data_IF_714390736294
#
_entry.id   IF_714390736294
#
_cell.length_a   1.000
_cell.length_b   1.000
_cell.length_c   1.000
_cell.angle_alpha   90.00
_cell.angle_beta   90.00
_cell.angle_gamma   90.00
#
_symmetry.space_group_name_H-M   'P 1'
#
loop_
_entity.id
_entity.type
_entity.pdbx_description
1 polymer ?
#
# COMPACT_ATOMS: atom_id res chain seq x y z
N UNK A 1 2.77 1.76 -28.68
CA UNK A 1 3.25 2.70 -27.84
C UNK A 1 1.71 3.47 -27.62
N UNK A 2 0.86 3.56 -28.24
CA UNK A 2 -0.80 4.45 -27.99
C UNK A 2 -1.39 3.74 -26.57
N UNK A 3 -1.42 2.22 -26.08
CA UNK A 3 -1.79 1.66 -25.00
C UNK A 3 -1.02 2.56 -23.73
N UNK A 4 0.08 2.08 -23.97
CA UNK A 4 1.15 2.30 -23.08
C UNK A 4 1.17 3.89 -22.26
N UNK A 5 0.83 5.05 -23.29
CA UNK A 5 0.41 6.11 -22.95
C UNK A 5 -0.46 6.57 -22.20
N UNK A 6 -1.72 5.71 -22.49
CA UNK A 6 -3.37 5.91 -22.37
C UNK A 6 -3.37 5.41 -21.11
N UNK A 7 -2.48 4.52 -20.46
CA UNK A 7 -2.41 4.22 -19.10
C UNK A 7 -1.61 5.13 -18.54
N UNK A 8 -0.37 5.35 -18.85
CA UNK A 8 0.35 5.82 -17.89
C UNK A 8 0.20 7.51 -17.60
N UNK A 9 -0.04 8.42 -18.78
CA UNK A 9 -0.28 9.66 -18.31
C UNK A 9 -1.98 9.88 -17.22
N UNK A 10 -3.02 9.19 -17.55
CA UNK A 10 -3.93 9.29 -16.27
C UNK A 10 -3.15 8.98 -15.11
N UNK A 11 -2.83 7.49 -15.11
CA UNK A 11 -2.09 6.95 -14.04
C UNK A 11 -1.44 7.91 -13.14
N UNK A 12 -0.22 8.62 -14.26
CA UNK A 12 0.39 10.13 -13.36
C UNK A 12 -0.09 11.53 -13.36
N UNK A 13 -1.27 11.63 -13.67
CA UNK A 13 -1.99 13.06 -13.42
C UNK A 13 -3.07 12.80 -12.57
N UNK A 14 -3.35 11.11 -12.27
CA UNK A 14 -4.12 10.49 -10.71
C UNK A 14 -3.30 10.83 -9.16
N UNK A 15 -2.10 10.76 -9.36
CA UNK A 15 -0.80 10.40 -8.16
C UNK A 15 -0.50 12.03 -8.44
N UNK A 16 -0.28 13.05 -8.92
CA UNK A 16 0.02 14.24 -9.10
C UNK A 16 -0.96 15.28 -8.63
N UNK A 17 -2.57 14.56 -8.67
CA UNK A 17 -3.85 15.45 -8.47
C UNK A 17 -3.73 14.79 -6.93
N UNK A 18 -3.51 13.86 -6.34
CA UNK A 18 -3.33 13.07 -4.98
C UNK A 18 -2.56 14.10 -4.34
N UNK A 19 -1.06 14.09 -4.66
CA UNK A 19 -0.53 14.52 -4.23
C UNK A 19 -0.32 15.99 -3.80
N UNK A 20 -1.09 17.35 -5.09
CA UNK A 20 -1.79 18.27 -5.01
C UNK A 20 -2.85 18.52 -3.75
N UNK A 21 -3.85 17.58 -3.83
CA UNK A 21 -4.88 17.38 -2.59
C UNK A 21 -4.86 17.12 -1.47
N UNK A 22 -3.53 16.40 -1.32
CA UNK A 22 -3.35 15.61 0.70
C UNK A 22 -2.52 16.82 1.03
N UNK A 23 -1.07 18.10 0.17
CA UNK A 23 -1.12 19.19 0.42
C UNK A 23 -2.01 20.08 0.52
N UNK A 24 -2.92 20.11 0.36
CA UNK A 24 -3.91 21.59 0.04
C UNK A 24 -4.63 20.76 1.91
N UNK A 25 -4.86 19.70 2.04
CA UNK A 25 -5.90 19.17 3.15
C UNK A 25 -4.94 19.58 4.75
N UNK A 26 -3.70 18.25 4.15
CA UNK A 26 -2.93 18.24 5.31
C UNK A 26 -1.85 19.42 5.55
N UNK A 27 -1.60 20.24 4.56
CA UNK A 27 -0.20 20.99 4.73
C UNK A 27 -0.89 21.96 5.86
N UNK A 28 -1.31 22.53 5.96
CA UNK A 28 -1.92 23.36 7.25
C UNK A 28 -1.85 22.88 8.83
N UNK A 29 -2.77 21.44 8.61
CA UNK A 29 -2.60 20.85 9.93
C UNK A 29 -1.58 20.45 10.37
N UNK A 30 -0.53 20.04 9.30
CA UNK A 30 1.15 19.53 9.85
C UNK A 30 1.90 20.40 9.85
N UNK A 31 1.55 21.93 9.35
CA UNK A 31 2.90 22.82 9.70
C UNK A 31 2.84 22.83 11.13
N UNK A 32 2.30 23.36 11.66
CA UNK A 32 2.38 22.86 13.47
C UNK A 32 3.50 21.89 13.99
N UNK A 33 2.95 21.43 13.78
CA UNK A 33 3.46 19.82 14.16
C UNK A 33 5.05 19.70 13.68
N UNK A 34 5.13 20.16 12.41
CA UNK A 34 6.92 19.77 11.60
C UNK A 34 7.59 20.90 12.20
N UNK A 35 7.00 22.01 12.70
CA UNK A 35 7.54 23.34 13.39
C UNK A 35 8.46 22.76 14.64
N UNK A 36 7.29 22.24 15.22
CA UNK A 36 7.62 21.35 16.99
C UNK A 36 8.30 20.16 16.73
N UNK A 37 8.24 19.60 15.90
CA UNK A 37 9.32 17.94 15.45
C UNK A 37 10.74 18.35 14.79
N UNK A 38 10.81 19.63 14.36
CA UNK A 38 12.07 20.19 14.01
C UNK A 38 12.89 21.20 14.83
N UNK A 39 12.07 21.85 15.92
CA UNK A 39 13.00 22.30 16.44
C UNK A 39 13.64 21.99 17.37
N UNK A 40 14.63 22.21 17.38
CA UNK A 40 16.35 21.96 18.12
C UNK A 40 16.44 22.22 19.81
N UNK A 41 15.58 23.32 19.90
CA UNK A 41 15.13 23.53 21.32
C UNK A 41 14.78 22.69 22.19
N UNK A 42 13.75 21.75 21.91
CA UNK A 42 12.78 20.91 22.23
C UNK A 42 13.42 19.34 22.54
N UNK A 43 14.10 19.01 23.74
CA UNK A 43 14.87 17.77 23.78
C UNK A 43 13.35 16.22 23.62
N UNK A 44 13.29 15.27 22.88
CA UNK A 44 12.23 14.19 22.82
C UNK A 44 11.85 13.69 23.93
N UNK A 45 12.56 13.71 25.31
CA UNK A 45 12.07 13.93 26.57
C UNK A 45 10.77 14.56 27.28
N UNK A 46 11.23 15.84 26.52
CA UNK A 46 10.41 17.00 26.92
C UNK A 46 9.67 17.49 25.98
N UNK A 47 9.10 16.66 25.20
CA UNK A 47 8.83 16.93 23.38
C UNK A 47 6.83 16.91 23.93
N UNK A 48 6.68 15.88 24.40
CA UNK A 48 4.79 16.23 25.51
C UNK A 48 4.71 17.03 26.13
N UNK A 49 5.65 17.64 27.11
CA UNK A 49 5.42 18.69 27.62
C UNK A 49 5.18 19.91 27.19
N UNK A 50 6.14 20.39 26.97
CA UNK A 50 6.90 21.95 25.67
C UNK A 50 5.81 21.83 24.46
N UNK A 51 5.14 20.81 24.08
CA UNK A 51 4.25 20.91 22.48
C UNK A 51 3.03 20.41 23.14
N UNK A 52 2.68 20.03 23.66
CA UNK A 52 1.19 18.94 24.17
C UNK A 52 1.02 18.07 23.10
N UNK A 53 1.88 17.70 21.91
CA UNK A 53 2.16 17.00 21.39
C UNK A 53 1.95 15.13 22.18
N UNK A 54 1.87 14.05 21.55
CA UNK A 54 1.91 12.92 21.88
C UNK A 54 3.32 12.51 21.86
N UNK A 55 3.84 12.00 22.87
CA UNK A 55 5.71 11.63 22.97
C UNK A 55 5.83 10.58 21.68
N UNK A 56 7.18 10.25 20.96
CA UNK A 56 7.61 9.83 19.73
C UNK A 56 9.15 8.70 19.85
N UNK A 57 8.73 7.79 19.78
CA UNK A 57 10.28 7.02 19.36
C UNK A 57 11.04 7.10 18.19
N UNK A 58 12.15 8.01 18.49
CA UNK A 58 12.92 8.89 17.23
C UNK A 58 14.00 7.62 17.08
N UNK A 59 14.30 6.63 18.08
CA UNK A 59 15.22 5.70 17.20
C UNK A 59 14.64 4.69 15.83
N UNK A 60 13.22 4.54 15.82
CA UNK A 60 12.35 4.36 15.03
C UNK A 60 12.96 4.54 13.32
N UNK A 61 13.03 6.25 13.35
CA UNK A 61 13.58 6.89 12.27
C UNK A 61 15.04 7.06 11.87
N UNK A 62 15.90 5.52 12.30
CA UNK A 62 17.18 5.57 12.18
C UNK A 62 18.03 6.64 11.88
N UNK A 63 17.97 7.60 12.42
CA UNK A 63 18.46 8.98 12.14
C UNK A 63 18.08 10.10 11.64
N UNK A 64 17.90 9.26 9.88
CA UNK A 64 17.51 10.23 8.51
C UNK A 64 16.07 10.08 8.76
N UNK A 65 14.88 9.52 9.53
CA UNK A 65 13.87 9.71 9.34
C UNK A 65 13.11 10.28 10.82
N UNK A 66 13.82 10.77 11.55
CA UNK A 66 13.23 11.30 12.70
C UNK A 66 12.05 12.01 13.19
N UNK A 67 12.05 12.81 12.11
CA UNK A 67 10.90 13.47 11.98
C UNK A 67 9.86 13.38 11.57
N UNK A 68 10.15 12.27 10.21
CA UNK A 68 8.89 11.37 9.71
C UNK A 68 8.41 10.45 10.77
N UNK A 69 9.26 9.87 11.42
CA UNK A 69 8.52 9.07 13.01
C UNK A 69 7.75 10.09 13.80
N UNK A 70 7.89 11.57 13.76
CA UNK A 70 7.08 12.27 14.84
C UNK A 70 5.78 12.44 13.88
N UNK A 71 5.64 12.97 12.66
CA UNK A 71 4.58 13.13 12.26
C UNK A 71 3.97 12.42 12.46
N UNK A 72 4.02 11.27 11.84
CA UNK A 72 3.32 10.06 11.43
C UNK A 72 2.53 8.94 13.08
N UNK A 73 3.27 9.73 14.28
CA UNK A 73 3.19 9.44 14.95
C UNK A 73 1.90 10.21 15.65
N UNK A 74 1.91 11.79 15.17
CA UNK A 74 0.97 12.44 15.98
C UNK A 74 -0.55 12.18 14.74
N UNK A 75 -0.09 11.60 13.61
CA UNK A 75 -1.13 11.56 12.54
C UNK A 75 -1.96 10.29 12.64
N UNK A 76 -1.22 9.07 13.13
CA UNK A 76 -2.24 8.25 13.88
C UNK A 76 -2.87 8.52 15.02
N UNK A 77 -2.36 9.30 15.72
CA UNK A 77 -3.09 9.27 17.51
C UNK A 77 -4.41 10.49 16.32
N UNK A 78 -4.65 11.41 16.05
CA UNK A 78 -5.92 11.96 15.61
C UNK A 78 -6.75 10.89 14.68
N UNK A 79 -6.08 9.67 13.86
CA UNK A 79 -6.84 8.85 12.94
C UNK A 79 -7.49 8.06 14.22
N UNK A 80 -6.99 7.80 14.99
CA UNK A 80 -7.41 7.10 16.51
C UNK A 80 -8.31 7.91 17.23
N UNK A 81 -8.03 8.81 17.81
CA UNK A 81 -9.17 9.86 18.46
C UNK A 81 -10.47 10.50 17.56
N UNK A 82 -10.32 9.64 16.20
CA UNK A 82 -11.75 10.00 15.29
C UNK A 82 -12.54 8.99 15.31
N UNK A 83 -12.34 7.90 15.64
CA UNK A 83 -13.40 6.44 15.65
C UNK A 83 -14.50 7.08 15.82
N UNK A 84 -14.87 6.36 14.36
CA UNK A 84 -15.10 5.03 13.52
C UNK A 84 -14.19 5.81 12.44
N UNK A 85 -14.39 6.93 11.78
CA UNK A 85 -14.09 7.38 10.64
C UNK A 85 -12.32 7.19 10.19
N UNK A 86 -11.88 7.46 11.70
CA UNK A 86 -10.27 6.52 11.09
C UNK A 86 -9.93 5.84 11.03
N UNK A 87 -10.35 5.16 11.35
CA UNK A 87 -10.48 3.53 11.36
C UNK A 87 -10.91 2.77 9.88
N UNK A 88 -11.91 3.59 9.40
CA UNK A 88 -12.40 3.03 8.25
C UNK A 88 -11.74 3.72 7.36
N UNK A 89 -11.12 5.09 7.36
CA UNK A 89 -9.93 5.34 5.94
C UNK A 89 -8.86 5.06 6.10
N UNK A 90 -8.20 4.45 7.55
CA UNK A 90 -6.76 3.93 7.87
C UNK A 90 -7.04 2.62 7.14
N UNK A 91 -8.12 2.08 7.71
CA UNK A 91 -8.48 0.55 7.46
C UNK A 91 -8.36 0.27 6.00
N UNK A 92 -9.28 0.92 5.17
CA UNK A 92 -9.24 1.08 3.95
C UNK A 92 -8.04 1.05 3.32
N UNK A 93 -7.36 2.15 3.55
CA UNK A 93 -5.78 2.02 2.84
C UNK A 93 -5.05 0.64 2.70
N UNK A 94 -4.97 -0.16 4.24
CA UNK A 94 -4.28 -1.14 4.36
C UNK A 94 -5.19 -2.61 3.41
N UNK A 95 -6.50 -2.35 3.63
CA UNK A 95 -6.79 -3.19 2.95
C UNK A 95 -6.63 -3.31 1.35
N UNK A 96 -6.60 -2.26 0.52
CA UNK A 96 -6.24 -1.97 -0.62
C UNK A 96 -4.46 -1.93 -1.03
N UNK A 97 -3.80 -2.16 -0.04
CA UNK A 97 -2.22 -2.03 -0.36
C UNK A 97 -1.58 -3.55 0.55
N UNK A 98 -2.68 -4.43 0.25
CA UNK A 98 -2.40 -5.87 0.64
C UNK A 98 -2.18 -6.69 -1.00
N UNK A 99 -2.74 -6.49 -2.03
CA UNK A 99 -2.13 -7.09 -3.05
C UNK A 99 -1.01 -6.49 -3.69
N UNK A 100 -1.05 -5.21 -3.71
CA UNK A 100 0.12 -4.64 -3.92
C UNK A 100 1.50 -4.64 -3.43
N UNK A 101 1.62 -4.87 -2.49
CA UNK A 101 2.67 -5.08 -1.58
C UNK A 101 3.32 -6.73 -2.21
N UNK A 102 2.59 -7.03 -2.78
CA UNK A 102 3.11 -9.09 -3.23
C UNK A 102 3.70 -8.24 -4.68
N UNK A 103 2.79 -7.28 -5.80
CA UNK A 103 3.33 -6.66 -6.64
C UNK A 103 4.22 -6.07 -6.90
N UNK A 104 4.55 -5.54 -6.06
CA UNK A 104 5.66 -4.48 -6.01
C UNK A 104 6.86 -5.40 -5.94
N UNK A 105 6.81 -6.28 -4.75
CA UNK A 105 7.97 -6.97 -4.50
C UNK A 105 8.77 -8.31 -5.65
N UNK A 106 7.49 -8.92 -6.46
CA UNK A 106 7.29 -10.00 -7.12
C UNK A 106 8.00 -9.55 -8.36
N UNK A 107 7.48 -8.17 -9.01
CA UNK A 107 7.54 -7.54 -10.22
C UNK A 107 9.24 -7.24 -10.34
N UNK A 108 9.88 -6.73 -9.22
CA UNK A 108 10.79 -6.53 -9.10
C UNK A 108 11.86 -7.27 -9.12
N UNK A 109 11.74 -8.79 -9.20
CA UNK A 109 12.28 -10.26 -9.55
C UNK A 109 12.26 -10.36 -10.74
N UNK A 110 11.16 -9.84 -11.59
CA UNK A 110 11.00 -10.94 -12.69
C UNK A 110 12.18 -10.38 -13.72
N UNK A 111 12.58 -11.56 -14.54
CA UNK A 111 13.49 -11.47 -15.84
C UNK A 111 12.65 -10.64 -17.01
N UNK A 112 13.42 -9.93 -17.39
CA UNK A 112 13.21 -8.57 -18.43
C UNK A 112 12.37 -7.17 -17.28
N UNK A 113 12.26 -7.37 -16.11
CA UNK A 113 12.17 -6.03 -15.61
C UNK A 113 13.43 -4.99 -15.57
N UNK A 114 12.90 -3.49 -15.52
CA UNK A 114 13.88 -2.38 -16.02
C UNK A 114 13.18 -1.21 -15.12
N UNK A 115 14.41 -0.50 -15.12
CA UNK A 115 13.71 1.20 -14.75
C UNK A 115 13.81 0.64 -12.89
N UNK A 116 13.06 2.16 -12.71
CA UNK A 116 12.46 2.51 -11.38
C UNK A 116 11.95 0.86 -10.63
N UNK A 117 11.20 -0.07 -11.06
CA UNK A 117 10.50 -1.25 -10.82
C UNK A 117 11.45 -2.06 -10.16
N UNK A 118 12.66 -2.31 -10.56
CA UNK A 118 13.36 -3.15 -9.98
C UNK A 118 14.17 -2.56 -8.83
N UNK A 119 13.32 -1.54 -8.09
CA UNK A 119 14.38 -1.10 -6.49
C UNK A 119 12.70 -1.25 -5.97
N UNK A 120 12.27 -1.57 -5.08
CA UNK A 120 10.82 -2.05 -4.31
C UNK A 120 11.38 -1.12 -3.04
N UNK A 121 12.80 -1.08 -2.53
CA UNK A 121 12.94 -0.30 -0.99
C UNK A 121 13.02 0.96 -1.62
N UNK A 122 13.46 1.71 -2.65
CA UNK A 122 13.49 2.87 -3.03
C UNK A 122 11.87 3.59 -2.95
N UNK A 123 10.68 2.45 -3.71
CA UNK A 123 9.79 2.85 -3.90
C UNK A 123 9.00 2.41 -2.57
N UNK A 124 9.11 1.39 -1.73
CA UNK A 124 8.81 1.71 -0.15
C UNK A 124 9.11 3.20 0.49
N UNK A 125 10.18 3.29 0.29
CA UNK A 125 10.54 4.91 0.96
C UNK A 125 9.95 6.15 0.35
N UNK A 126 10.05 6.40 -0.68
CA UNK A 126 9.07 7.41 -1.54
C UNK A 126 7.40 6.94 -0.90
N UNK A 127 7.18 5.79 -0.68
CA UNK A 127 5.63 5.29 -0.49
C UNK A 127 5.37 5.69 1.49
N UNK A 128 6.66 5.75 2.23
CA UNK A 128 6.33 6.84 3.04
C UNK A 128 6.87 7.71 3.53
N UNK A 129 7.69 8.91 2.45
CA UNK A 129 7.65 9.86 2.35
C UNK A 129 6.86 10.69 2.03
N UNK A 130 5.83 10.25 0.69
CA UNK A 130 4.81 11.35 0.25
C UNK A 130 3.68 10.35 -0.30
N UNK A 131 3.54 8.94 0.44
CA UNK A 131 1.92 8.66 0.82
C UNK A 131 1.73 7.38 -0.76
N UNK A 132 1.36 6.41 -0.06
CA UNK A 132 1.00 4.96 -1.40
C UNK A 132 0.34 5.43 -2.65
N UNK A 133 -0.32 5.88 -2.02
CA UNK A 133 -1.77 6.79 -2.97
C UNK A 133 -1.18 7.44 -4.24
N UNK A 134 0.25 8.44 -3.71
CA UNK A 134 1.03 9.45 -4.61
C UNK A 134 1.48 8.70 -5.37
N UNK A 135 2.75 7.77 -4.48
CA UNK A 135 3.82 7.50 -5.48
C UNK A 135 3.22 6.00 -6.41
N UNK A 136 2.56 5.28 -6.26
CA UNK A 136 2.07 4.10 -6.87
C UNK A 136 1.20 4.63 -8.25
N UNK A 137 0.13 5.09 -8.46
CA UNK A 137 -0.07 5.71 -9.29
C UNK A 137 0.13 6.80 -10.27
N UNK A 138 1.13 7.83 -9.83
CA UNK A 138 2.06 8.86 -10.10
C UNK A 138 3.55 7.93 -10.90
N UNK A 139 4.40 7.12 -10.16
CA UNK A 139 5.54 6.56 -10.40
C UNK A 139 5.78 5.37 -10.64
N UNK A 140 5.05 4.57 -9.58
CA UNK A 140 5.29 2.69 -10.14
C UNK A 140 4.40 2.33 -11.28
N UNK A 141 3.01 2.62 -11.23
CA UNK A 141 2.32 2.20 -12.77
C UNK A 141 2.86 2.69 -14.08
N UNK A 142 3.27 3.91 -13.84
CA UNK A 142 4.35 4.83 -15.79
C UNK A 142 5.10 3.38 -15.58
N UNK A 143 6.16 3.26 -14.10
CA UNK A 143 7.42 2.75 -14.61
C UNK A 143 7.52 1.10 -14.83
N UNK A 144 6.50 0.78 -14.37
CA UNK A 144 5.93 -0.98 -14.75
C UNK A 144 5.20 -0.79 -15.77
N UNK A 145 4.73 -0.25 -16.13
CA UNK A 145 4.23 0.07 -17.83
C UNK A 145 5.64 0.09 -19.37
N UNK A 146 6.30 0.62 -18.85
CA UNK A 146 7.56 1.20 -19.58
C UNK A 146 8.61 0.40 -19.29
N UNK A 147 8.54 -0.97 -18.32
CA UNK A 147 9.38 -1.49 -17.73
C UNK A 147 10.17 -2.73 -18.30
N UNK A 148 9.11 -3.45 -19.46
CA UNK A 148 8.99 -4.69 -19.79
C UNK A 148 8.62 -5.76 -19.23
N UNK A 149 8.42 -5.28 -17.57
CA UNK A 149 7.96 -6.72 -16.59
C UNK A 149 6.93 -7.41 -17.38
N UNK A 150 6.48 -8.60 -17.31
CA UNK A 150 5.46 -9.29 -17.80
C UNK A 150 4.79 -10.23 -16.60
N UNK A 151 3.38 -10.15 -16.26
CA UNK A 151 3.08 -11.27 -15.91
C UNK A 151 3.29 -12.64 -15.77
N UNK A 152 3.02 -13.43 -15.29
CA UNK A 152 3.18 -14.98 -15.52
C UNK A 152 4.82 -15.74 -15.84
N UNK A 153 5.50 -14.49 -16.20
CA UNK A 153 7.28 -14.40 -15.87
C UNK A 153 7.74 -15.55 -14.46
N UNK A 154 8.22 -16.45 -14.20
CA UNK A 154 8.47 -16.68 -12.87
C UNK A 154 9.16 -15.99 -11.88
N UNK A 155 9.35 -16.20 -10.78
CA UNK A 155 10.41 -15.82 -9.54
C UNK A 155 10.62 -16.60 -8.41
N UNK A 156 11.26 -16.76 -8.23
CA UNK A 156 11.56 -17.55 -6.99
C UNK A 156 10.80 -17.72 -6.21
N UNK A 157 10.32 -19.02 -5.59
CA UNK A 157 9.47 -19.30 -4.02
C UNK A 157 9.70 -18.40 -3.19
N UNK A 158 10.82 -18.14 -2.80
CA UNK A 158 11.22 -17.00 -1.42
C UNK A 158 10.78 -15.61 -2.24
N UNK A 159 11.25 -15.08 -2.69
CA UNK A 159 10.58 -13.86 -3.07
C UNK A 159 9.08 -13.67 -2.76
N UNK A 160 8.16 -14.87 -3.71
CA UNK A 160 6.65 -14.70 -3.55
C UNK A 160 6.18 -14.69 -2.00
N UNK A 161 7.22 -16.06 -1.34
CA UNK A 161 7.20 -16.47 0.22
C UNK A 161 6.99 -15.01 0.89
N UNK A 162 8.08 -14.66 0.91
CA UNK A 162 8.74 -13.00 1.78
C UNK A 162 7.27 -11.80 1.13
N UNK A 163 7.48 -11.63 0.06
CA UNK A 163 6.43 -10.31 -0.25
C UNK A 163 4.75 -10.75 0.52
N UNK A 164 4.51 -12.17 0.57
CA UNK A 164 3.15 -12.43 0.92
C UNK A 164 3.23 -12.11 2.32
N UNK A 165 4.39 -12.89 3.26
CA UNK A 165 4.53 -12.18 4.73
C UNK A 165 4.48 -11.29 5.15
N UNK A 166 5.37 -10.19 4.48
CA UNK A 166 5.58 -9.06 4.62
C UNK A 166 4.21 -7.83 4.89
N UNK A 167 3.41 -8.58 3.74
CA UNK A 167 1.86 -7.68 4.31
C UNK A 167 1.38 -7.98 5.99
N UNK A 168 1.71 -9.04 7.25
CA UNK A 168 1.35 -9.16 7.98
C UNK A 168 1.87 -7.78 9.36
N UNK A 169 3.26 -7.79 9.22
CA UNK A 169 4.07 -6.96 10.07
C UNK A 169 2.64 -5.48 9.89
N UNK A 170 2.08 -5.44 8.65
CA UNK A 170 1.62 -3.71 8.57
C UNK A 170 0.16 -4.18 9.06
N UNK A 171 -0.39 -5.05 8.98
CA UNK A 171 -1.80 -5.64 9.49
C UNK A 171 -1.81 -5.34 11.04
N UNK A 172 -1.17 -6.01 11.67
CA UNK A 172 -0.93 -6.38 12.94
C UNK A 172 -0.39 -4.90 13.70
N UNK A 173 0.02 -4.14 12.70
CA UNK A 173 0.89 -3.09 13.63
C UNK A 173 -0.21 -1.78 13.31
N UNK A 174 -1.23 -1.63 12.30
CA UNK A 174 -2.46 -1.37 12.34
C UNK A 174 -3.08 -1.55 13.21
N UNK A 175 -3.70 -2.94 13.43
CA UNK A 175 -4.19 -3.53 14.93
C UNK A 175 -3.78 -2.88 16.10
N UNK A 176 -2.63 -3.16 16.15
CA UNK A 176 -1.74 -2.28 17.83
C UNK A 176 -2.06 -1.00 17.95
N UNK A 177 -1.65 0.13 16.59
CA UNK A 177 -2.37 1.40 16.45
C UNK A 177 -3.68 1.40 16.83
N UNK A 178 -4.60 0.72 16.52
CA UNK A 178 -6.53 1.13 16.85
C UNK A 178 -6.78 0.78 18.50
N UNK A 179 -6.12 -0.32 18.98
CA UNK A 179 -6.47 -0.78 20.03
C UNK A 179 -5.69 -1.15 21.06
N UNK A 180 -4.27 -1.19 21.43
CA UNK A 180 -3.45 -0.88 22.35
C UNK A 180 -3.89 0.55 23.24
N UNK A 181 -3.25 0.69 24.24
CA UNK A 181 -3.55 1.82 24.89
C UNK A 181 -2.62 3.13 24.06
N UNK A 182 -2.94 4.36 23.92
CA UNK A 182 -2.36 5.30 23.43
C UNK A 182 -1.22 5.47 24.31
N UNK A 183 -1.38 5.63 25.74
CA UNK A 183 0.20 6.11 26.29
C UNK A 183 1.21 5.08 26.93
N UNK A 184 0.90 3.82 26.18
CA UNK A 184 1.74 2.67 26.30
C UNK A 184 3.02 2.82 25.05
N UNK A 185 4.28 2.31 25.50
CA UNK A 185 5.12 2.16 24.72
C UNK A 185 4.84 1.04 23.29
N UNK A 186 4.10 -0.19 23.67
CA UNK A 186 3.13 -0.62 22.74
C UNK A 186 2.51 -0.13 21.35
N UNK A 187 2.40 1.30 22.11
CA UNK A 187 1.60 2.16 20.75
C UNK A 187 2.42 2.93 20.27
N UNK A 188 3.23 3.03 21.04
CA UNK A 188 4.23 4.15 20.33
C UNK A 188 5.49 3.45 19.28
N UNK A 189 5.73 2.71 20.01
CA UNK A 189 6.35 1.55 19.36
C UNK A 189 5.61 1.36 17.47
N UNK A 190 4.57 0.75 17.68
CA UNK A 190 3.82 0.23 17.24
C UNK A 190 3.73 1.20 16.06
N UNK A 191 3.55 2.60 16.07
CA UNK A 191 3.14 3.96 15.69
C UNK A 191 4.30 4.39 14.63
N UNK A 192 5.49 4.16 15.24
CA UNK A 192 6.73 4.64 15.27
C UNK A 192 7.23 3.38 13.87
N UNK A 193 6.54 2.70 14.28
CA UNK A 193 7.58 0.96 12.82
C UNK A 193 6.27 1.04 12.14
N UNK A 194 5.47 1.51 12.00
CA UNK A 194 4.20 1.59 11.10
C UNK A 194 4.48 2.48 10.20
N UNK A 195 4.83 3.70 10.89
CA UNK A 195 5.12 5.07 10.10
C UNK A 195 6.28 5.22 9.77
N UNK A 196 7.96 4.41 10.06
CA UNK A 196 8.81 4.20 9.53
C UNK A 196 9.41 3.58 8.46
N UNK A 197 10.96 3.97 8.06
CA UNK A 197 11.60 3.23 7.21
C UNK A 197 11.37 2.00 7.50
N UNK A 198 11.54 0.84 8.33
CA UNK A 198 11.50 0.03 8.39
C UNK A 198 10.91 -0.90 7.77
N UNK A 199 9.44 -1.07 7.40
CA UNK A 199 8.76 -1.76 6.65
C UNK A 199 9.23 -1.54 4.95
N UNK A 200 9.27 -0.35 4.91
CA UNK A 200 9.80 0.27 3.71
C UNK A 200 11.10 -0.67 3.27
N UNK A 201 12.39 -0.66 4.59
CA UNK A 201 14.03 -1.25 4.11
C UNK A 201 13.40 -2.74 4.03
N UNK A 202 12.68 -3.30 4.45
CA UNK A 202 12.37 -4.64 4.53
C UNK A 202 12.23 -5.67 3.41
N UNK A 203 12.19 -4.62 2.14
CA UNK A 203 12.38 -5.52 1.11
C UNK A 203 14.34 -5.48 0.41
N UNK A 204 15.37 -5.14 1.96
CA UNK A 204 16.82 -5.32 1.72
C UNK A 204 16.80 -6.52 1.69
N UNK A 205 15.54 -7.71 2.38
CA UNK A 205 16.02 -9.20 2.41
C UNK A 205 16.44 -9.84 1.25
N UNK A 206 15.42 -9.32 -0.16
CA UNK A 206 15.55 -9.07 -1.39
C UNK A 206 16.76 -9.51 -2.27
N UNK A 207 17.73 -8.47 -1.79
CA UNK A 207 19.04 -7.71 -2.79
C UNK A 207 19.29 -8.76 -3.39
N UNK A 208 19.53 -10.23 -2.01
CA UNK A 208 21.01 -11.13 -2.94
C UNK A 208 19.57 -12.15 -3.36
N UNK A 209 18.42 -11.93 -4.07
CA UNK A 209 17.67 -13.15 -4.13
C UNK A 209 17.45 -12.75 -5.84
N UNK A 210 17.79 -14.21 -6.27
CA UNK A 210 18.19 -14.99 -7.45
C UNK A 210 16.82 -14.71 -8.63
N UNK A 211 16.12 -14.13 -8.71
CA UNK A 211 14.86 -14.64 -9.26
C UNK A 211 15.21 -13.77 -10.58
N UNK A 212 15.82 -12.98 -10.92
CA UNK A 212 15.61 -12.58 -12.38
C UNK A 212 16.65 -13.66 -13.43
N UNK A 213 17.42 -14.43 -11.91
CA UNK A 213 18.12 -15.81 -13.00
C UNK A 213 17.40 -16.80 -13.27
N UNK A 214 15.91 -16.84 -13.10
CA UNK A 214 14.82 -18.10 -13.01
C UNK A 214 14.34 -18.14 -14.59
N UNK A 215 14.99 -19.51 -15.43
CA UNK A 215 14.28 -19.72 -16.74
C UNK A 215 12.83 -19.45 -16.71
N UNK A 216 12.57 -19.52 -17.72
CA UNK A 216 10.68 -19.10 -18.25
C UNK A 216 10.22 -20.71 -18.49
N UNK A 217 10.35 -21.88 -18.03
CA UNK A 217 10.25 -23.14 -18.17
C UNK A 217 9.36 -23.48 -17.82
N UNK A 218 8.26 -24.31 -18.48
CA UNK A 218 6.64 -24.70 -17.77
C UNK A 218 6.59 -24.84 -16.91
N UNK A 219 7.52 -25.77 -15.99
CA UNK A 219 8.39 -26.28 -14.78
C UNK A 219 8.25 -25.05 -13.73
N UNK A 220 8.71 -24.23 -14.00
CA UNK A 220 8.98 -23.11 -12.98
C UNK A 220 7.59 -22.18 -13.59
N UNK A 221 7.39 -21.61 -14.67
CA UNK A 221 6.20 -21.07 -14.71
C UNK A 221 5.02 -21.74 -13.85
N UNK A 222 4.84 -22.69 -13.89
CA UNK A 222 3.41 -23.74 -13.24
C UNK A 222 3.82 -23.57 -11.57
N UNK A 223 5.22 -23.33 -10.94
CA UNK A 223 5.34 -23.57 -10.07
C UNK A 223 5.25 -22.68 -9.04
N UNK A 224 6.00 -21.72 -9.82
CA UNK A 224 5.53 -19.78 -9.36
C UNK A 224 4.28 -19.27 -9.57
N UNK A 225 3.16 -19.69 -10.65
CA UNK A 225 1.89 -19.29 -10.49
C UNK A 225 1.28 -20.11 -10.10
N UNK A 226 1.42 -21.14 -9.50
CA UNK A 226 0.61 -21.68 -8.23
C UNK A 226 0.68 -21.41 -7.06
N UNK A 227 2.14 -20.61 -6.93
CA UNK A 227 2.46 -20.04 -5.24
C UNK A 227 1.60 -18.79 -5.20
N UNK A 228 1.97 -18.25 -6.66
CA UNK A 228 1.21 -16.79 -6.70
C UNK A 228 -0.04 -16.79 -6.74
N UNK A 229 -0.81 -18.03 -6.61
CA UNK A 229 -2.20 -17.93 -6.55
C UNK A 229 -2.54 -17.81 -5.35
N UNK A 230 -1.83 -18.89 -4.47
CA UNK A 230 -2.03 -19.29 -3.05
C UNK A 230 -1.57 -17.98 -2.38
N UNK A 231 -1.22 -17.27 -2.74
CA UNK A 231 -0.50 -15.82 -2.23
C UNK A 231 -1.88 -14.85 -2.00
N UNK A 232 -2.39 -14.82 -3.68
CA UNK A 232 -3.30 -13.74 -3.61
C UNK A 232 -4.89 -14.48 -3.05
N UNK A 233 -4.73 -15.89 -2.63
CA UNK A 233 -6.00 -15.98 -2.12
C UNK A 233 -5.74 -16.30 -0.59
N UNK A 234 -4.86 -16.13 -0.23
CA UNK A 234 -4.58 -15.90 1.09
C UNK A 234 -4.62 -14.80 1.78
N UNK A 235 -4.01 -13.40 0.99
CA UNK A 235 -4.09 -12.08 0.99
C UNK A 235 -5.69 -12.09 1.00
N UNK A 236 -6.11 -12.10 -0.03
CA UNK A 236 -7.85 -11.87 -0.20
C UNK A 236 -8.48 -12.35 0.66
N UNK A 237 -8.35 -13.38 1.57
CA UNK A 237 -9.04 -14.09 2.69
C UNK A 237 -8.66 -12.97 3.73
N UNK A 238 -7.31 -12.52 4.51
CA UNK A 238 -7.39 -11.09 5.13
C UNK A 238 -7.71 -10.11 4.81
N UNK A 239 -7.56 -10.02 3.21
CA UNK A 239 -8.29 -8.57 3.33
C UNK A 239 -10.12 -8.55 3.53
N UNK A 240 -10.38 -9.58 2.86
CA UNK A 240 -11.85 -9.76 3.08
C UNK A 240 -12.65 -9.59 4.94
N UNK A 241 -11.58 -10.62 5.63
CA UNK A 241 -11.74 -10.08 6.72
C UNK A 241 -11.49 -8.89 7.44
N UNK A 242 -10.62 -8.25 6.84
CA UNK A 242 -10.79 -6.87 7.04
C UNK A 242 -11.79 -5.86 6.71
N UNK A 243 -11.64 -5.92 5.40
CA UNK A 243 -12.94 -5.50 5.35
C UNK A 243 -14.43 -5.60 5.52
N UNK A 244 -14.69 -6.51 6.06
CA UNK A 244 -16.09 -7.37 6.84
C UNK A 244 -16.08 -6.61 8.12
N UNK A 245 -14.21 -6.40 8.76
CA UNK A 245 -14.55 -5.97 10.28
C UNK A 245 -15.08 -3.84 10.35
N UNK A 246 -14.69 -3.66 9.09
CA UNK A 246 -14.66 -1.85 8.54
C UNK A 246 -16.08 -1.44 8.46
N UNK A 247 -16.66 -2.87 7.95
CA UNK A 247 -18.19 -2.77 7.25
C UNK A 247 -19.06 -2.60 8.67
N UNK A 248 -18.60 -3.98 9.31
CA UNK A 248 -19.13 -3.86 10.38
C UNK A 248 -19.09 -2.80 11.32
N UNK A 249 -17.93 -2.28 11.74
CA UNK A 249 -17.68 -0.74 12.32
C UNK A 249 -18.77 0.35 12.18
N UNK A 250 -18.40 0.19 10.18
CA UNK A 250 -19.34 1.34 9.82
C UNK A 250 -20.85 0.95 10.29
N UNK A 251 -21.18 -0.18 10.02
CA UNK A 251 -23.02 -0.52 10.32
C UNK A 251 -23.25 -0.52 11.35
N UNK A 252 -22.59 -0.35 12.97
CA UNK A 252 -22.43 -0.16 14.25
C UNK A 252 -22.47 1.35 14.57
N UNK A 253 -21.92 2.34 13.79
CA UNK A 253 -21.34 3.54 13.90
C UNK A 253 -22.07 4.79 13.43
N UNK A 254 -23.14 4.22 12.28
CA UNK A 254 -23.83 5.05 11.13
C UNK A 254 -25.19 4.87 11.20
N UNK A 255 -26.03 5.72 11.37
CA UNK A 255 -27.87 5.45 10.81
C UNK A 255 -27.73 4.99 9.48
N UNK A 256 -27.03 5.86 8.95
CA UNK A 256 -26.70 5.84 7.13
C UNK A 256 -25.66 6.28 6.56
N UNK A 257 -25.56 5.78 5.18
CA UNK A 257 -24.70 6.12 4.85
C UNK A 257 -23.93 7.64 4.46
N UNK A 258 -25.47 8.72 4.62
CA UNK A 258 -25.12 10.09 4.66
C UNK A 258 -23.86 10.77 5.39
N UNK A 259 -24.50 10.22 6.92
CA UNK A 259 -23.62 10.19 7.72
C UNK A 259 -21.72 9.38 7.76
N UNK A 260 -22.05 8.91 7.37
CA UNK A 260 -20.60 8.58 7.12
C UNK A 260 -20.07 8.73 5.81
N UNK A 261 -20.78 9.32 5.67
CA UNK A 261 -19.85 10.26 3.99
C UNK A 261 -19.47 11.63 4.28
N UNK A 262 -20.26 11.76 5.61
CA UNK A 262 -20.14 13.24 6.28
C UNK A 262 -18.75 13.16 6.71
N UNK A 263 -18.59 12.32 7.86
CA UNK A 263 -17.25 12.20 8.67
C UNK A 263 -16.47 12.01 8.03
N UNK A 264 -16.65 10.56 6.97
CA UNK A 264 -15.06 10.76 6.19
C UNK A 264 -14.38 11.57 5.00
N UNK A 265 -15.57 12.69 4.77
CA UNK A 265 -15.26 13.94 3.83
C UNK A 265 -15.78 15.02 3.92
N UNK A 266 -16.80 15.44 3.84
CA UNK A 266 -17.32 16.67 3.73
C UNK A 266 -17.05 17.44 5.34
N UNK A 267 -17.77 16.50 6.87
CA UNK A 267 -16.89 17.66 8.20
C UNK A 267 -15.74 16.73 8.67
N UNK A 268 -15.00 15.65 7.87
CA UNK A 268 -14.27 15.33 8.19
C UNK A 268 -12.77 16.14 8.78
N UNK A 269 -12.12 15.65 9.93
CA UNK A 269 -10.21 16.58 9.93
C UNK A 269 -9.52 15.99 8.96
N UNK A 270 -8.57 16.92 8.94
CA UNK A 270 -7.54 16.73 7.95
C UNK A 270 -6.64 15.44 7.73
N UNK A 271 -7.28 14.57 8.54
CA UNK A 271 -6.15 13.45 8.60
C UNK A 271 -6.85 12.32 8.18
N UNK A 272 -8.08 12.61 8.53
CA UNK A 272 -9.06 11.34 8.06
C UNK A 272 -9.55 11.82 6.51
N UNK A 273 -9.71 13.10 6.32
CA UNK A 273 -9.55 13.47 4.74
C UNK A 273 -8.42 12.99 3.82
N UNK A 274 -7.62 13.25 4.17
CA UNK A 274 -6.58 12.56 3.67
C UNK A 274 -6.35 11.15 3.55
N UNK A 275 -6.65 10.36 4.19
CA UNK A 275 -6.89 8.76 4.61
C UNK A 275 -7.84 8.71 3.52
N UNK A 276 -8.75 8.84 3.37
CA UNK A 276 -9.68 9.32 2.14
C UNK A 276 -9.64 9.06 0.79
N UNK A 277 -8.52 10.29 0.76
CA UNK A 277 -7.81 10.64 -1.10
C UNK A 277 -7.26 9.26 -0.76
N UNK A 278 -6.09 9.26 -0.08
CA UNK A 278 -5.60 8.04 0.12
C UNK A 278 -5.96 6.55 -0.33
N UNK A 279 -7.23 6.03 0.09
CA UNK A 279 -7.85 5.10 0.02
C UNK A 279 -8.34 4.94 -1.57
N UNK A 280 -9.06 5.80 -1.92
CA UNK A 280 -9.37 6.09 -3.15
C UNK A 280 -8.45 6.17 -4.37
N UNK A 281 -7.87 6.90 -4.31
CA UNK A 281 -6.76 7.41 -5.14
C UNK A 281 -5.81 6.09 -5.34
N UNK A 282 -5.45 5.41 -4.03
CA UNK A 282 -4.33 3.79 -4.41
C UNK A 282 -5.29 2.65 -5.03
N UNK A 283 -6.71 2.49 -4.57
CA UNK A 283 -7.38 1.91 -5.33
C UNK A 283 -7.68 1.91 -6.92
N UNK A 284 -8.08 3.42 -7.14
CA UNK A 284 -7.99 3.44 -8.52
C UNK A 284 -6.37 3.48 -9.47
N UNK A 285 -5.11 3.34 -8.93
CA UNK A 285 -4.51 3.10 -8.91
C UNK A 285 -4.05 1.91 -9.83
N UNK A 286 -4.53 0.98 -8.82
CA UNK A 286 -5.02 -0.65 -8.74
C UNK A 286 -5.51 -0.76 -9.84
N UNK A 287 -6.70 -0.57 -10.13
CA UNK A 287 -7.71 -0.43 -11.01
C UNK A 287 -6.92 -0.15 -12.30
N UNK A 288 -6.34 0.25 -12.32
CA UNK A 288 -5.66 1.60 -13.64
C UNK A 288 -4.47 0.26 -13.91
N UNK A 289 -3.53 -0.18 -13.12
CA UNK A 289 -2.85 -1.37 -13.35
C UNK A 289 -3.55 -2.34 -13.79
N UNK A 290 -4.63 -3.34 -13.26
CA UNK A 290 -5.01 -4.33 -14.07
C UNK A 290 -5.85 -3.69 -15.21
N UNK A 291 -6.35 -2.68 -15.54
CA UNK A 291 -7.08 -2.03 -16.80
C UNK A 291 -6.01 -2.40 -18.10
N UNK A 292 -4.74 -1.76 -17.38
CA UNK A 292 -3.43 -2.38 -18.54
C UNK A 292 -3.61 -3.39 -19.06
N UNK A 293 -3.45 -4.44 -18.25
CA UNK A 293 -3.37 -6.13 -18.59
C UNK A 293 -5.18 -6.03 -19.13
N UNK A 294 -5.93 -5.78 -18.20
CA UNK A 294 -7.05 -6.43 -19.19
C UNK A 294 -8.79 -5.14 -18.26
N UNK A 295 -8.73 -5.03 -19.35
CA UNK A 295 -10.08 -3.94 -19.05
C UNK A 295 -11.04 -4.57 -18.64
N UNK A 296 -11.62 -5.76 -18.78
CA UNK A 296 -12.99 -6.36 -18.39
C UNK A 296 -12.32 -7.28 -16.84
N UNK A 297 -11.09 -7.22 -16.63
CA UNK A 297 -10.84 -8.15 -15.30
C UNK A 297 -10.96 -6.72 -14.02
N UNK A 298 -10.66 -5.40 -15.05
CA UNK A 298 -10.66 -4.26 -13.99
C UNK A 298 -11.74 -3.92 -13.89
N UNK A 299 -12.81 -3.85 -14.85
CA UNK A 299 -14.10 -3.99 -14.16
C UNK A 299 -15.06 -4.86 -13.31
N UNK A 300 -14.39 -6.12 -13.91
CA UNK A 300 -15.08 -7.22 -12.44
C UNK A 300 -14.37 -7.03 -11.04
N UNK A 301 -13.12 -6.28 -11.13
CA UNK A 301 -12.61 -6.20 -9.67
C UNK A 301 -13.63 -4.97 -9.27
N UNK A 302 -13.96 -3.90 -9.77
CA UNK A 302 -14.73 -2.72 -9.84
C UNK A 302 -16.03 -2.91 -9.19
N UNK A 303 -16.57 -3.87 -9.80
CA UNK A 303 -18.04 -4.62 -9.38
C UNK A 303 -18.18 -5.64 -8.32
N UNK A 304 -16.51 -6.55 -7.97
CA UNK A 304 -16.72 -6.94 -6.84
C UNK A 304 -16.75 -6.47 -5.76
N UNK A 305 -16.03 -4.94 -5.78
CA UNK A 305 -15.94 -4.85 -4.39
C UNK A 305 -16.45 -4.19 -3.40
N UNK A 306 -17.94 -4.01 -4.19
CA UNK A 306 -19.03 -3.76 -2.58
C UNK A 306 -19.34 -4.53 -1.93
N UNK A 307 -19.12 -6.10 -2.61
CA UNK A 307 -19.50 -7.24 -1.75
C UNK A 307 -17.93 -7.99 -0.74
N UNK A 308 -16.88 -7.89 -1.27
CA UNK A 308 -15.79 -8.57 -1.07
C UNK A 308 -14.51 -7.28 -0.35
N UNK A 309 -14.79 -6.65 -0.61
CA UNK A 309 -13.98 -5.59 -0.36
C UNK A 309 -12.68 -5.42 -1.35
N UNK A 310 -12.31 -4.07 -1.41
CA UNK A 310 -11.20 -3.92 -2.70
C UNK A 310 -10.12 -4.82 -2.84
N UNK A 311 -9.46 -4.83 -1.59
CA UNK A 311 -8.34 -5.80 -1.47
C UNK A 311 -8.45 -6.96 -2.07
N UNK A 312 -9.64 -7.95 -1.77
CA UNK A 312 -10.20 -9.02 -2.28
C UNK A 312 -11.08 -9.23 -3.42
N UNK A 313 -11.32 -7.93 -4.09
CA UNK A 313 -11.65 -8.22 -5.51
C UNK A 313 -10.23 -8.26 -6.48
N UNK A 314 -9.20 -7.11 -6.01
CA UNK A 314 -8.39 -7.09 -6.74
C UNK A 314 -7.53 -8.23 -6.43
N UNK A 315 -7.18 -8.89 -5.45
CA UNK A 315 -6.39 -10.37 -5.85
C UNK A 315 -6.64 -11.42 -6.34
N UNK A 316 -8.15 -11.80 -6.11
CA UNK A 316 -8.90 -12.80 -7.25
C UNK A 316 -8.86 -12.06 -8.52
N UNK A 317 -8.93 -11.31 -9.32
CA UNK A 317 -8.65 -10.78 -10.53
C UNK A 317 -6.97 -10.92 -10.69
N UNK A 318 -5.87 -10.10 -9.86
CA UNK A 318 -4.97 -10.54 -9.89
C UNK A 318 -4.47 -12.50 -9.95
N UNK A 319 -5.02 -13.20 -9.58
CA UNK A 319 -4.83 -14.36 -9.44
C UNK A 319 -5.00 -14.99 -10.91
N UNK A 320 -6.14 -14.72 -11.45
CA UNK A 320 -6.75 -14.62 -13.01
C UNK A 320 -5.47 -14.35 -13.88
N UNK A 321 -5.36 -13.65 -13.66
CA UNK A 321 -4.33 -12.58 -14.62
C UNK A 321 -2.77 -13.17 -14.54
N UNK A 322 -2.39 -13.65 -13.46
CA UNK A 322 -1.11 -14.69 -13.55
C UNK A 322 -1.45 -15.66 -14.68
N UNK A 323 -2.38 -16.69 -14.03
CA UNK A 323 -2.52 -17.42 -14.31
C UNK A 323 -2.99 -17.63 -16.12
N UNK A 324 -3.35 -16.90 -16.36
CA UNK A 324 -3.73 -16.24 -18.06
C UNK A 324 -2.15 -16.18 -18.71
N UNK A 325 -1.75 -15.61 -18.04
CA UNK A 325 -0.15 -15.11 -18.75
C UNK A 325 0.53 -16.36 -18.70
N UNK A 326 0.62 -16.91 -17.44
CA UNK A 326 1.51 -18.49 -17.33
C UNK A 326 1.12 -19.46 -18.55
N UNK A 327 -0.25 -19.52 -18.78
CA UNK A 327 -0.64 -20.51 -19.94
C UNK A 327 -0.30 -19.96 -20.92
N UNK A 328 -0.25 -18.43 -21.30
CA UNK A 328 0.16 -18.07 -23.04
C UNK A 328 1.69 -18.20 -22.69
N UNK A 329 2.48 -17.95 -21.95
CA UNK A 329 3.50 -18.16 -21.97
C UNK A 329 4.49 -19.95 -22.51
N UNK A 330 3.87 -20.57 -21.46
CA UNK A 330 3.62 -21.81 -21.59
C UNK A 330 3.64 -22.63 -23.02
N UNK A 331 2.52 -22.04 -24.04
CA UNK A 331 1.80 -22.08 -24.93
C UNK A 331 3.26 -21.81 -26.19
N UNK A 332 3.30 -20.55 -25.83
CA UNK A 332 4.79 -19.72 -26.83
C UNK A 332 5.46 -20.90 -27.18
N UNK A 333 6.29 -20.99 -25.83
CA UNK A 333 7.16 -22.36 -26.10
C UNK A 333 7.43 -23.68 -26.54
N UNK A 334 5.67 -23.85 -27.06
CA UNK A 334 5.72 -25.30 -27.71
C UNK A 334 5.46 -24.66 -28.87
N UNK A 335 5.79 -23.68 -29.75
CA UNK A 335 5.14 -23.17 -31.24
C UNK A 335 6.85 -22.75 -31.96
N UNK A 336 8.11 -22.65 -30.56
CA UNK A 336 9.41 -22.50 -30.60
C UNK A 336 10.23 -23.40 -30.67
N UNK A 337 9.69 -23.90 -30.26
CA UNK A 337 10.22 -25.90 -29.88
C UNK A 337 9.99 -27.11 -31.10
#
# INVERSE_FOLDING_TARGET
>A
MTRKLSYAIPSFCLGAWAFYKVNQISGPAFEPILAACTNPDISVDDFAQKTGYHSYEPMLGLGAFKVLVCLITQFLLELRETYPAGIITWGGVVVVSLPLTLINLVVAGRKGSKGLVRYPVLFGLLFQLLGVSVIYPMLWVPSYIFSESKLGVPTTTLRIGYATLLTLPTTMLTFLVFYADTDSRLWTNSAGILGGPLLAMSGLALWMDKSPSVDANPKNVAKSCNLMRKSYLFLGGVSFLMYACLVVVAFQSYQNLSELWKDVWVEAGPSVAFMTVDTLVLYLGVLIFIAYHSEPKAIKAFVLTPFVGPGTACCMVMSELEEQAATELSRGEKKDA
#
